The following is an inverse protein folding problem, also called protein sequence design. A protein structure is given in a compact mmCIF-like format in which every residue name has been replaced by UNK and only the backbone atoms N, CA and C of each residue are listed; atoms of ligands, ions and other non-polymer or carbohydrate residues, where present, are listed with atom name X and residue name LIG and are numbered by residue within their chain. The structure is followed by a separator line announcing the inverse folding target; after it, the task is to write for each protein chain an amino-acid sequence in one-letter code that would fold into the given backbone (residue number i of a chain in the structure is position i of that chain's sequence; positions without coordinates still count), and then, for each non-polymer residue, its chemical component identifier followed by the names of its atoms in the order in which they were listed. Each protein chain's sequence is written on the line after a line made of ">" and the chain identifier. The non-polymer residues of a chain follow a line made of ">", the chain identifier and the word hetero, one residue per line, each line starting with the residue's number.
data_IF_043645595303
#
_entry.id   IF_043645595303
#
_cell.length_a   1.000
_cell.length_b   1.000
_cell.length_c   1.000
_cell.angle_alpha   90.00
_cell.angle_beta   90.00
_cell.angle_gamma   90.00
#
_symmetry.space_group_name_H-M   'P 1'
#
loop_
_entity.id
_entity.type
_entity.pdbx_description
1 polymer ?
#
# COMPACT_ATOMS: atom_id res chain seq x y z
N UNK A 1 -20.98 35.44 -1.68
CA UNK A 1 -20.45 35.28 -0.40
C UNK A 1 -19.74 33.48 -0.57
N UNK A 2 -18.78 33.15 -1.56
CA UNK A 2 -18.23 31.94 -1.80
C UNK A 2 -17.16 31.36 -1.25
N UNK A 3 -18.07 31.08 -0.04
CA UNK A 3 -16.63 30.09 0.91
C UNK A 3 -15.60 28.77 -0.10
N UNK A 4 -14.51 29.33 -0.30
CA UNK A 4 -13.33 28.45 -0.72
C UNK A 4 -13.48 27.63 0.34
N UNK A 5 -13.70 25.90 0.34
CA UNK A 5 -13.86 24.93 0.58
C UNK A 5 -11.86 24.98 0.27
N UNK A 6 -11.58 24.69 1.25
CA UNK A 6 -9.80 24.36 1.41
C UNK A 6 -8.89 23.82 0.24
N UNK A 7 -8.33 23.93 -0.09
CA UNK A 7 -7.24 22.90 -0.95
C UNK A 7 -7.41 21.90 0.20
N UNK A 8 -7.92 20.96 0.90
CA UNK A 8 -6.97 19.63 0.85
C UNK A 8 -7.45 18.49 0.29
N UNK A 9 -6.59 17.65 0.06
CA UNK A 9 -6.22 16.72 -0.80
C UNK A 9 -6.19 16.48 -2.20
N UNK A 10 -5.68 17.53 -2.79
CA UNK A 10 -5.49 17.30 -4.33
C UNK A 10 -4.78 16.40 -4.83
N UNK A 11 -5.30 14.79 -5.17
CA UNK A 11 -3.74 14.30 -5.64
C UNK A 11 -3.21 14.46 -6.81
N UNK A 12 -1.92 14.21 -6.54
CA UNK A 12 -1.64 14.75 -8.31
C UNK A 12 -0.10 13.67 -8.00
N UNK A 13 -0.98 12.60 -8.62
CA UNK A 13 0.14 11.37 -9.11
C UNK A 13 1.02 11.54 -10.19
N UNK A 14 0.91 12.02 -10.94
CA UNK A 14 1.92 12.65 -12.01
C UNK A 14 3.02 12.94 -11.01
N UNK A 15 3.01 14.10 -10.92
CA UNK A 15 3.83 15.00 -9.83
C UNK A 15 4.81 14.41 -8.96
N UNK A 16 4.16 13.50 -7.65
CA UNK A 16 4.50 12.42 -7.11
C UNK A 16 5.27 11.29 -7.91
N UNK A 17 4.61 11.14 -9.33
CA UNK A 17 5.80 10.02 -10.40
C UNK A 17 6.51 10.76 -10.65
N UNK A 18 6.63 11.89 -10.78
CA UNK A 18 8.06 12.47 -11.47
C UNK A 18 9.32 12.44 -10.46
N UNK A 19 8.43 13.15 -9.83
CA UNK A 19 9.72 12.62 -7.99
C UNK A 19 10.12 11.54 -7.90
N UNK A 20 9.39 10.83 -8.35
CA UNK A 20 9.87 9.38 -7.62
C UNK A 20 10.74 8.83 -8.39
N UNK A 21 10.69 9.10 -10.31
CA UNK A 21 11.86 8.81 -10.96
C UNK A 21 13.22 9.93 -11.08
N UNK A 22 13.00 10.59 -10.72
CA UNK A 22 14.08 11.43 -10.55
C UNK A 22 14.77 11.21 -9.36
N UNK A 23 14.15 10.70 -8.03
CA UNK A 23 14.85 10.68 -6.99
C UNK A 23 15.32 9.54 -6.63
N UNK A 24 14.56 8.90 -7.49
CA UNK A 24 15.08 6.98 -7.32
C UNK A 24 15.30 6.26 -5.98
N UNK A 25 13.96 6.29 -5.16
CA UNK A 25 14.48 6.11 -3.57
C UNK A 25 14.62 5.05 -2.99
N UNK A 26 15.05 4.64 -2.54
CA UNK A 26 15.75 2.96 -2.15
C UNK A 26 14.46 2.76 -1.34
N UNK A 27 13.92 1.78 -1.44
CA UNK A 27 12.30 1.26 -0.89
C UNK A 27 12.95 0.07 0.13
N UNK A 28 13.01 -0.41 1.27
CA UNK A 28 13.74 -1.74 1.93
C UNK A 28 12.32 -2.26 1.88
N UNK A 29 12.49 -3.36 1.81
CA UNK A 29 10.98 -4.21 1.66
C UNK A 29 11.16 -6.01 2.66
N UNK A 30 10.87 -5.73 3.85
CA UNK A 30 10.89 -7.17 4.78
C UNK A 30 9.31 -7.95 3.83
N UNK A 31 9.70 -8.56 3.29
CA UNK A 31 8.05 -8.84 1.85
C UNK A 31 8.11 -10.74 2.68
N UNK A 32 7.00 -11.31 1.88
CA UNK A 32 7.15 -12.65 2.47
C UNK A 32 7.63 -13.23 0.82
N UNK A 33 7.87 -14.59 0.64
CA UNK A 33 8.94 -15.36 0.22
C UNK A 33 8.14 -15.66 -1.75
N UNK A 34 6.10 -15.54 -1.42
CA UNK A 34 5.93 -15.71 -2.35
C UNK A 34 6.05 -14.44 -3.72
N UNK A 35 6.54 -13.31 -3.15
CA UNK A 35 6.05 -11.83 -3.98
C UNK A 35 7.59 -10.94 -3.56
N UNK A 36 8.75 -11.61 -3.56
CA UNK A 36 9.85 -11.25 -3.14
C UNK A 36 10.49 -10.95 -4.98
N UNK A 37 10.27 -11.54 -5.67
CA UNK A 37 10.58 -11.51 -7.31
C UNK A 37 9.79 -10.39 -7.90
N UNK A 38 8.16 -10.16 -7.56
CA UNK A 38 7.12 -9.67 -7.75
C UNK A 38 7.16 -8.15 -7.46
N UNK A 39 7.40 -8.14 -6.29
CA UNK A 39 7.40 -6.52 -5.62
C UNK A 39 8.88 -6.11 -6.04
N UNK A 40 10.01 -6.46 -6.28
CA UNK A 40 11.23 -5.75 -6.59
C UNK A 40 10.98 -5.28 -8.29
N UNK A 41 10.13 -6.34 -9.51
CA UNK A 41 10.12 -5.66 -10.46
C UNK A 41 9.50 -4.49 -10.46
N UNK A 42 8.19 -4.59 -9.72
CA UNK A 42 7.45 -3.84 -9.64
C UNK A 42 8.10 -2.33 -9.67
N UNK A 43 8.21 -2.33 -8.21
CA UNK A 43 9.08 -1.18 -7.25
C UNK A 43 10.63 -0.66 -8.66
N UNK A 44 10.95 -1.71 -9.10
CA UNK A 44 11.96 -1.22 -10.89
C UNK A 44 11.16 -0.41 -11.60
N UNK A 45 10.13 -1.11 -12.12
CA UNK A 45 9.56 -1.22 -13.04
C UNK A 45 8.98 0.92 -12.92
N UNK A 46 8.05 1.15 -11.42
CA UNK A 46 7.91 2.19 -11.09
C UNK A 46 9.01 3.65 -11.31
N UNK A 47 10.04 2.89 -11.30
CA UNK A 47 11.08 4.24 -11.22
C UNK A 47 12.36 4.06 -9.68
N UNK A 48 11.39 3.46 -8.77
CA UNK A 48 12.45 3.24 -7.24
C UNK A 48 12.98 1.86 -7.19
N UNK A 49 14.01 1.82 -6.21
CA UNK A 49 15.65 0.82 -6.24
C UNK A 49 14.98 -0.01 -5.20
N UNK A 50 14.59 -1.33 -4.96
CA UNK A 50 14.18 -2.60 -3.98
C UNK A 50 15.50 -2.59 -3.37
N UNK A 51 15.39 -2.78 -2.00
CA UNK A 51 16.21 -3.96 -1.46
C UNK A 51 15.39 -4.77 -0.39
N UNK A 52 16.26 -5.74 -0.56
CA UNK A 52 14.89 -7.31 0.40
C UNK A 52 16.18 -7.99 1.48
N UNK A 53 16.56 -6.60 2.46
CA UNK A 53 17.76 -7.19 3.52
C UNK A 53 16.42 -7.76 4.48
N UNK A 54 16.53 -8.70 5.41
CA UNK A 54 15.68 -9.06 6.06
C UNK A 54 16.29 -9.92 7.37
N UNK A 55 18.14 -10.11 6.98
CA UNK A 55 18.58 -10.48 8.14
C UNK A 55 18.84 -9.59 9.23
N UNK A 56 18.84 -10.00 10.65
CA UNK A 56 18.38 -9.34 12.50
C UNK A 56 20.03 -8.51 12.21
N UNK A 57 20.85 -8.85 11.38
CA UNK A 57 22.39 -8.12 11.51
C UNK A 57 22.16 -6.63 10.72
N UNK A 58 21.62 -6.66 10.18
CA UNK A 58 21.73 -5.57 8.42
C UNK A 58 20.46 -5.09 8.68
N UNK A 59 19.40 -5.24 9.13
CA UNK A 59 17.90 -4.92 8.77
C UNK A 59 17.87 -3.18 9.30
N UNK A 60 18.73 -2.76 10.89
CA UNK A 60 18.60 -1.79 11.16
C UNK A 60 19.06 -1.03 10.39
N UNK A 61 20.26 -1.26 9.73
CA UNK A 61 21.70 0.06 8.94
C UNK A 61 20.55 0.03 7.62
N UNK A 62 19.95 -0.76 7.25
CA UNK A 62 19.25 -0.55 5.68
C UNK A 62 18.05 0.15 6.00
N UNK A 63 17.63 0.15 7.10
CA UNK A 63 16.29 0.40 7.42
C UNK A 63 16.28 2.19 7.57
N UNK A 64 17.51 2.44 8.22
CA UNK A 64 17.56 3.94 8.13
C UNK A 64 18.25 4.56 7.45
N UNK A 65 18.68 4.06 6.09
CA UNK A 65 19.17 4.85 4.89
C UNK A 65 17.86 4.82 3.74
N UNK A 66 16.95 4.05 4.15
CA UNK A 66 16.01 3.61 2.98
C UNK A 66 14.98 5.04 3.25
N UNK A 67 14.30 5.11 1.97
CA UNK A 67 13.21 6.39 1.59
C UNK A 67 11.57 5.98 2.06
N UNK A 68 11.65 4.65 2.15
CA UNK A 68 10.75 3.99 2.94
C UNK A 68 10.80 2.55 3.02
N UNK A 69 10.31 1.87 4.22
CA UNK A 69 10.07 0.40 4.13
C UNK A 69 8.75 0.06 4.80
N UNK A 70 8.85 -1.21 3.77
CA UNK A 70 7.59 -2.14 3.11
C UNK A 70 7.73 -3.30 4.23
N UNK A 71 6.79 -3.72 5.31
CA UNK A 71 6.45 -4.78 5.90
C UNK A 71 5.44 -5.71 5.70
N UNK A 72 5.56 -6.59 5.06
CA UNK A 72 4.64 -7.67 4.78
C UNK A 72 4.80 -8.96 5.18
N UNK A 73 3.58 -9.30 5.98
CA UNK A 73 3.70 -10.20 6.91
C UNK A 73 3.16 -12.05 6.01
N UNK A 74 3.21 -12.13 4.83
CA UNK A 74 2.44 -13.06 3.93
C UNK A 74 3.02 -14.87 4.38
N UNK A 75 4.41 -14.53 4.74
CA UNK A 75 4.98 -15.56 5.18
C UNK A 75 6.49 -15.80 6.23
N UNK A 76 5.18 -15.17 7.32
CA UNK A 76 6.02 -14.99 8.36
C UNK A 76 6.95 -16.17 9.37
N UNK A 77 7.71 -15.78 10.14
CA UNK A 77 7.98 -16.56 11.04
C UNK A 77 8.40 -15.31 12.24
N UNK A 78 8.33 -16.09 13.30
CA UNK A 78 9.32 -15.86 14.78
C UNK A 78 9.97 -14.49 14.58
N UNK A 79 11.29 -15.38 13.86
CA UNK A 79 12.57 -14.05 13.35
C UNK A 79 12.17 -13.19 12.76
N UNK A 80 11.20 -13.31 11.29
CA UNK A 80 11.03 -12.63 10.66
C UNK A 80 10.74 -11.58 11.00
N UNK A 81 9.29 -11.63 12.10
CA UNK A 81 8.75 -10.47 12.68
C UNK A 81 9.65 -10.14 13.56
N UNK A 82 10.23 -10.64 14.15
CA UNK A 82 11.24 -9.50 15.16
C UNK A 82 12.46 -8.50 14.21
N UNK A 83 12.80 -9.38 12.74
CA UNK A 83 13.65 -8.79 12.07
C UNK A 83 12.86 -7.28 11.48
N UNK A 84 11.66 -7.31 11.17
CA UNK A 84 10.44 -6.34 10.87
C UNK A 84 10.08 -5.02 12.05
N UNK A 85 10.49 -5.64 12.86
CA UNK A 85 10.39 -4.62 14.28
C UNK A 85 11.36 -4.03 14.94
N UNK A 86 13.29 -4.67 14.07
CA UNK A 86 14.28 -4.17 14.59
C UNK A 86 14.35 -2.83 13.47
N UNK A 87 13.68 -3.50 12.24
CA UNK A 87 13.98 -2.62 10.90
C UNK A 87 13.14 -1.73 11.07
N UNK A 88 11.41 -1.59 11.62
CA UNK A 88 10.84 -0.65 12.02
C UNK A 88 11.05 0.73 12.90
N UNK A 89 11.31 0.10 14.09
CA UNK A 89 12.22 1.31 15.04
C UNK A 89 13.26 1.93 14.28
N UNK A 90 14.18 1.37 14.17
CA UNK A 90 15.25 1.98 13.12
C UNK A 90 14.80 3.18 12.06
N UNK A 91 13.72 2.52 11.37
CA UNK A 91 12.92 3.23 10.67
C UNK A 91 12.68 4.44 10.90
N UNK A 92 11.75 4.23 11.88
CA UNK A 92 11.14 5.70 13.11
C UNK A 92 12.20 6.39 13.27
N UNK A 93 13.20 5.56 14.00
CA UNK A 93 14.50 6.81 14.81
C UNK A 93 14.85 7.94 13.21
N UNK A 94 15.21 7.33 12.00
CA UNK A 94 15.45 7.97 11.03
C UNK A 94 14.48 9.01 10.06
N UNK A 95 13.06 9.08 10.36
CA UNK A 95 12.18 9.65 10.29
C UNK A 95 11.77 9.12 8.75
N UNK A 96 11.99 7.63 8.18
CA UNK A 96 11.80 6.69 7.02
C UNK A 96 10.33 6.24 7.60
N UNK A 97 9.04 6.62 6.43
CA UNK A 97 8.08 6.45 6.72
C UNK A 97 7.71 4.65 6.72
N UNK A 98 6.73 3.76 7.27
CA UNK A 98 6.85 2.22 7.47
C UNK A 98 5.25 1.95 6.97
N UNK A 99 5.23 1.30 5.96
CA UNK A 99 4.17 0.92 5.30
C UNK A 99 3.93 -0.71 5.68
N UNK A 100 2.58 -1.02 6.42
CA UNK A 100 2.18 -2.54 6.74
C UNK A 100 1.03 -2.98 5.99
N UNK A 101 1.73 -4.77 5.26
CA UNK A 101 0.50 -5.44 4.70
C UNK A 101 0.41 -6.84 5.85
N UNK A 102 -0.99 -6.18 5.95
CA UNK A 102 -0.86 -7.43 7.74
C UNK A 102 -1.84 -8.80 6.80
N UNK A 103 -0.98 -8.92 5.50
CA UNK A 103 -1.61 -10.50 4.81
C UNK A 103 -1.85 -11.26 6.03
N UNK A 104 -3.00 -11.94 6.04
CA UNK A 104 -4.07 -12.91 6.22
C UNK A 104 -4.01 -12.66 7.84
N UNK A 105 -4.22 -11.30 8.63
CA UNK A 105 -5.10 -11.19 9.41
C UNK A 105 -6.41 -11.42 9.93
N UNK A 106 -6.63 -11.78 11.20
CA UNK A 106 -8.23 -12.85 11.13
C UNK A 106 -8.12 -13.93 10.29
N UNK A 107 -7.53 -14.73 9.57
CA UNK A 107 -6.81 -16.42 9.29
C UNK A 107 -6.62 -17.11 10.65
N UNK A 108 -5.21 -16.67 11.16
CA UNK A 108 -4.83 -17.09 12.25
C UNK A 108 -4.64 -16.40 13.63
N UNK A 109 -4.23 -17.00 14.35
CA UNK A 109 -3.82 -16.48 15.83
C UNK A 109 -2.29 -15.37 15.71
N UNK A 110 -1.81 -16.51 15.10
CA UNK A 110 -0.41 -16.02 14.57
C UNK A 110 -0.20 -14.55 13.92
N UNK A 111 -1.00 -14.49 12.85
CA UNK A 111 -0.41 -13.40 11.92
C UNK A 111 -1.52 -12.21 12.52
N UNK A 112 -2.64 -12.06 13.09
CA UNK A 112 -3.39 -11.43 14.12
C UNK A 112 -2.07 -10.78 14.85
N UNK A 113 -1.67 -11.48 15.92
CA UNK A 113 -0.69 -11.12 17.06
C UNK A 113 0.65 -10.36 16.36
N UNK A 114 1.15 -11.18 15.29
CA UNK A 114 2.14 -10.26 14.58
C UNK A 114 2.03 -9.08 13.84
N UNK A 115 1.03 -9.00 13.31
CA UNK A 115 0.39 -7.40 12.95
C UNK A 115 0.40 -6.60 14.24
N UNK A 116 -0.87 -6.89 15.06
CA UNK A 116 -0.82 -6.34 16.11
C UNK A 116 0.48 -5.74 16.83
N UNK A 117 1.63 -6.81 16.97
CA UNK A 117 2.69 -6.69 17.77
C UNK A 117 3.71 -5.02 16.94
N UNK A 118 3.22 -5.26 15.51
CA UNK A 118 4.20 -4.70 14.56
C UNK A 118 3.72 -2.86 15.35
N UNK A 119 2.05 -3.20 14.79
CA UNK A 119 1.56 -1.75 14.93
C UNK A 119 1.68 -1.10 16.73
N UNK A 120 1.74 -2.12 17.46
CA UNK A 120 2.14 -1.57 19.19
C UNK A 120 3.73 -1.07 19.27
N UNK A 121 4.39 -2.15 18.04
CA UNK A 121 5.77 -1.47 18.63
C UNK A 121 6.64 -0.09 17.62
N UNK A 122 6.17 -0.34 16.29
CA UNK A 122 6.56 0.14 15.38
C UNK A 122 5.58 1.38 14.76
N UNK A 123 5.59 2.79 14.67
CA UNK A 123 5.30 3.86 14.22
C UNK A 123 4.92 3.63 12.58
N UNK A 124 3.78 2.91 12.08
CA UNK A 124 3.31 2.61 11.08
C UNK A 124 2.47 4.02 10.59
N UNK A 125 2.95 4.44 9.75
CA UNK A 125 2.51 5.52 9.06
C UNK A 125 1.30 5.27 7.84
N UNK A 126 1.39 3.86 7.02
CA UNK A 126 -0.09 3.52 6.23
C UNK A 126 0.22 2.11 6.27
N UNK A 127 -1.19 1.46 6.80
CA UNK A 127 -1.24 0.55 6.78
C UNK A 127 -2.48 -0.34 5.26
N UNK A 128 -2.34 -1.05 4.56
CA UNK A 128 -3.05 -1.31 3.25
C UNK A 128 -3.09 -3.08 3.70
N UNK A 129 -4.20 -2.97 3.26
CA UNK A 129 -4.99 -4.49 3.41
C UNK A 129 -6.49 -4.57 2.65
N UNK A 130 -6.91 -5.86 2.88
CA UNK A 130 -8.27 -6.18 2.07
C UNK A 130 -8.81 -6.06 3.07
N UNK A 131 -10.68 -6.02 3.32
CA UNK A 131 -11.69 -5.25 4.15
C UNK A 131 -11.31 -6.31 5.41
N UNK A 132 -11.17 -7.56 5.17
CA UNK A 132 -11.24 -8.12 6.36
C UNK A 132 -10.03 -8.85 6.87
N UNK A 133 -8.67 -7.86 6.29
CA UNK A 133 -7.88 -7.73 7.37
C UNK A 133 -7.45 -6.08 8.62
N UNK A 134 -8.00 -5.61 7.85
CA UNK A 134 -8.39 -4.09 8.05
C UNK A 134 -9.35 -4.25 9.37
N UNK A 135 -10.42 -5.13 9.28
CA UNK A 135 -11.83 -4.82 9.93
C UNK A 135 -11.42 -5.96 11.16
N UNK A 136 -10.36 -6.74 11.03
CA UNK A 136 -9.38 -7.40 12.32
C UNK A 136 -8.64 -6.54 12.81
N UNK A 137 -8.00 -5.69 12.52
CA UNK A 137 -6.96 -4.95 13.25
C UNK A 137 -7.27 -3.78 13.93
N UNK A 138 -8.71 -3.40 13.01
CA UNK A 138 -9.42 -2.17 13.59
C UNK A 138 -10.49 -2.91 14.77
N UNK A 139 -10.60 -4.06 15.33
CA UNK A 139 -11.80 -4.74 16.23
C UNK A 139 -12.92 -4.86 16.02
N UNK A 140 -13.26 -4.97 14.83
CA UNK A 140 -14.78 -4.86 14.07
C UNK A 140 -15.03 -6.37 13.24
N UNK A 141 -14.23 -7.43 13.37
CA UNK A 141 -13.92 -8.20 12.60
C UNK A 141 -15.23 -8.96 12.49
N UNK A 142 -15.97 -8.81 14.07
CA UNK A 142 -17.60 -9.27 13.95
C UNK A 142 -18.71 -9.10 12.59
N UNK A 143 -18.16 -7.87 12.87
CA UNK A 143 -19.34 -6.90 11.88
C UNK A 143 -19.70 -7.55 10.33
N UNK A 144 -18.45 -7.13 9.94
CA UNK A 144 -17.88 -8.38 8.54
C UNK A 144 -18.62 -9.67 8.28
N UNK A 145 -18.83 -10.51 9.73
CA UNK A 145 -18.87 -11.99 9.04
C UNK A 145 -21.04 -12.16 8.64
N UNK A 146 -21.52 -11.04 9.02
CA UNK A 146 -22.87 -11.19 9.15
C UNK A 146 -23.44 -10.25 7.96
N UNK A 147 -22.30 -9.63 6.61
CA UNK A 147 -23.08 -8.84 5.36
C UNK A 147 -21.95 -9.32 4.45
N UNK A 148 -22.75 -10.28 3.76
CA UNK A 148 -22.40 -10.56 2.11
C UNK A 148 -22.15 -9.39 1.21
N UNK A 149 -21.87 -7.98 2.55
CA UNK A 149 -22.39 -6.69 1.47
C UNK A 149 -20.62 -6.05 1.15
N UNK A 150 -19.84 -6.57 1.61
CA UNK A 150 -18.58 -5.59 1.69
C UNK A 150 -18.16 -5.55 0.37
N UNK A 151 -18.88 -6.25 -0.73
CA UNK A 151 -18.32 -5.69 -2.25
C UNK A 151 -19.00 -3.88 -2.91
N UNK A 152 -19.75 -3.48 -1.33
CA UNK A 152 -20.07 -1.97 -2.23
C UNK A 152 -19.28 -0.80 -1.62
N UNK A 153 -19.04 -0.22 -2.79
CA UNK A 153 -18.04 0.95 -2.09
C UNK A 153 -17.99 1.46 -1.11
N UNK A 154 -19.66 1.70 -0.44
CA UNK A 154 -19.58 2.85 0.51
C UNK A 154 -18.54 2.43 2.02
N UNK A 155 -18.94 0.85 2.29
CA UNK A 155 -18.64 0.37 3.41
C UNK A 155 -16.85 -0.11 3.31
N UNK A 156 -16.55 0.02 2.59
CA UNK A 156 -14.95 0.06 2.06
C UNK A 156 -14.49 2.25 2.75
N UNK A 157 -15.24 3.23 2.71
CA UNK A 157 -14.79 4.03 3.08
C UNK A 157 -15.16 4.27 4.54
N UNK A 158 -16.43 3.94 5.28
CA UNK A 158 -16.17 3.84 6.12
C UNK A 158 -15.74 3.01 7.04
N UNK A 159 -15.09 1.47 6.92
CA UNK A 159 -13.65 1.17 7.40
C UNK A 159 -12.80 1.71 7.55
N UNK A 160 -12.34 2.12 6.60
CA UNK A 160 -11.11 2.95 6.31
C UNK A 160 -10.93 4.14 7.15
N UNK A 161 -11.98 5.06 7.58
CA UNK A 161 -12.21 5.98 8.47
C UNK A 161 -12.19 5.71 10.12
N UNK A 162 -12.83 4.49 10.24
CA UNK A 162 -13.30 3.95 11.41
C UNK A 162 -12.24 3.30 12.13
N UNK A 163 -10.47 2.44 10.94
CA UNK A 163 -9.47 2.11 11.08
C UNK A 163 -8.62 2.91 11.18
N UNK A 164 -8.59 4.13 10.53
CA UNK A 164 -7.70 5.23 10.84
C UNK A 164 -7.60 5.87 12.05
N UNK A 165 -8.60 5.55 12.20
CA UNK A 165 -9.23 6.45 13.80
C UNK A 165 -8.81 5.26 15.08
N UNK A 166 -8.62 4.11 14.87
CA UNK A 166 -8.79 3.57 15.80
C UNK A 166 -6.98 2.92 15.53
N UNK A 167 -6.32 2.83 14.59
CA UNK A 167 -4.75 2.94 14.54
C UNK A 167 -3.92 3.54 14.65
N UNK A 168 -4.80 4.99 14.66
CA UNK A 168 -3.88 6.47 14.59
C UNK A 168 -2.69 6.52 13.40
N UNK A 169 -3.36 6.08 11.71
CA UNK A 169 -2.30 6.13 10.81
C UNK A 169 -3.34 6.18 9.53
N UNK A 170 -2.80 6.45 8.41
CA UNK A 170 -2.96 6.00 7.34
C UNK A 170 -3.76 4.78 7.07
N UNK A 171 -5.22 4.77 7.00
CA UNK A 171 -5.52 3.24 6.67
C UNK A 171 -5.96 3.25 4.49
N UNK A 172 -5.60 2.34 3.91
CA UNK A 172 -5.79 1.86 2.60
C UNK A 172 -6.68 0.56 2.69
N UNK A 173 -7.72 0.25 2.28
CA UNK A 173 -8.97 -0.66 2.42
C UNK A 173 -8.79 -0.76 0.49
N UNK A 174 -8.38 -2.11 0.57
CA UNK A 174 -8.77 -2.53 -1.07
C UNK A 174 -9.56 -3.33 -1.65
N UNK A 175 -10.36 -3.31 -2.62
CA UNK A 175 -11.23 -3.62 -3.08
C UNK A 175 -12.01 -3.36 -4.50
N UNK A 176 -13.20 -3.93 -4.82
CA UNK A 176 -13.19 -3.19 -6.11
C UNK A 176 -13.18 -1.86 -6.85
N UNK A 177 -13.49 -0.83 -5.45
CA UNK A 177 -13.34 0.49 -5.12
C UNK A 177 -12.37 0.20 -3.94
N UNK A 178 -11.32 1.19 -3.90
CA UNK A 178 -10.21 1.16 -2.80
C UNK A 178 -10.56 2.39 -2.13
N UNK A 179 -10.35 2.26 -0.74
CA UNK A 179 -10.69 3.80 0.33
C UNK A 179 -9.43 3.86 0.95
N UNK A 180 -9.18 5.16 1.39
CA UNK A 180 -7.98 5.60 1.91
C UNK A 180 -8.55 6.56 2.73
N UNK A 181 -7.91 6.39 4.22
CA UNK A 181 -8.26 7.69 4.89
C UNK A 181 -7.55 7.83 6.24
N UNK A 182 -6.84 9.22 6.33
CA UNK A 182 -6.67 9.29 7.80
C UNK A 182 -7.57 9.55 9.14
N UNK A 183 -8.47 8.96 8.87
CA UNK A 183 -9.33 9.19 9.95
C UNK A 183 -10.69 10.83 9.94
N UNK A 184 -9.76 11.56 9.08
CA UNK A 184 -10.54 12.84 8.62
C UNK A 184 -11.06 12.87 7.55
N UNK A 185 -10.27 12.43 6.75
CA UNK A 185 -10.85 13.05 5.04
C UNK A 185 -10.27 11.35 4.44
N UNK A 186 -11.91 10.99 3.57
CA UNK A 186 -11.87 9.84 3.39
C UNK A 186 -11.43 10.01 1.54
N UNK A 187 -10.66 9.28 0.63
CA UNK A 187 -10.99 9.03 -0.34
C UNK A 187 -10.85 7.71 -1.04
N UNK A 188 -11.91 7.87 -2.25
CA UNK A 188 -12.52 6.71 -3.24
C UNK A 188 -11.18 7.05 -4.44
N UNK A 189 -10.92 5.50 -4.41
CA UNK A 189 -10.42 5.54 -5.81
C UNK A 189 -10.90 3.99 -6.90
N UNK A 190 -11.27 4.52 -8.13
CA UNK A 190 -12.20 4.05 -8.56
C UNK A 190 -11.36 3.01 -9.78
N UNK A 191 -9.95 3.33 -9.87
CA UNK A 191 -8.63 2.95 -10.87
C UNK A 191 -8.75 1.27 -10.40
N UNK A 192 -8.53 0.74 -11.87
CA UNK A 192 -8.13 -1.28 -11.66
C UNK A 192 -9.22 -1.98 -12.45
N UNK A 193 -8.91 -3.12 -13.07
CA UNK A 193 -9.52 -3.92 -13.63
C UNK A 193 -8.95 -5.37 -12.81
N UNK A 194 -10.24 -6.40 -13.05
CA UNK A 194 -10.33 -7.40 -12.32
C UNK A 194 -9.68 -8.54 -13.03
N UNK A 195 -8.60 -8.30 -13.39
CA UNK A 195 -7.41 -8.98 -13.95
C UNK A 195 -6.48 -8.90 -12.99
N UNK A 196 -6.38 -8.09 -12.19
CA UNK A 196 -5.54 -7.73 -11.27
C UNK A 196 -5.71 -8.75 -9.81
N UNK A 197 -7.46 -9.29 -9.79
CA UNK A 197 -7.78 -10.45 -8.89
C UNK A 197 -6.77 -11.78 -9.35
N UNK A 198 -6.62 -12.07 -10.77
CA UNK A 198 -6.54 -12.97 -10.72
C UNK A 198 -5.09 -13.53 -10.92
N UNK A 199 -3.83 -12.64 -10.48
CA UNK A 199 -2.60 -12.76 -10.43
C UNK A 199 -2.17 -13.00 -8.95
N UNK A 200 -1.84 -13.82 -8.16
CA UNK A 200 -1.32 -13.81 -6.33
C UNK A 200 -0.33 -12.43 -6.56
N UNK A 201 -0.59 -11.91 -5.75
CA UNK A 201 0.51 -10.69 -5.35
C UNK A 201 0.74 -9.66 -5.45
N UNK A 202 -0.10 -9.21 -6.52
CA UNK A 202 -0.76 -7.89 -6.67
C UNK A 202 -1.35 -7.00 -5.76
N UNK A 203 -1.90 -7.49 -4.29
CA UNK A 203 -1.88 -6.64 -3.34
C UNK A 203 -0.69 -5.85 -2.17
N UNK A 204 0.42 -7.83 -2.84
CA UNK A 204 1.44 -6.81 -2.07
C UNK A 204 2.41 -5.90 -3.02
N UNK A 205 2.25 -5.86 -4.30
CA UNK A 205 2.83 -5.14 -5.26
C UNK A 205 2.02 -3.71 -4.92
N UNK A 206 0.87 -3.43 -4.81
CA UNK A 206 0.17 -1.97 -4.17
C UNK A 206 0.69 -1.90 -2.92
N UNK A 207 1.30 -2.47 -1.70
CA UNK A 207 2.21 -2.12 -0.90
C UNK A 207 3.29 -2.04 -1.09
N UNK A 208 4.28 -2.40 -2.02
CA UNK A 208 5.38 -2.55 -2.55
C UNK A 208 5.46 -0.64 -3.23
N UNK A 209 4.64 -0.70 -4.05
CA UNK A 209 4.48 1.03 -4.89
C UNK A 209 3.80 1.84 -3.73
N UNK A 210 3.07 1.46 -2.61
CA UNK A 210 2.57 2.24 -1.75
C UNK A 210 4.40 2.91 -0.80
N UNK A 211 5.02 2.06 -0.38
CA UNK A 211 6.20 2.39 -0.25
C UNK A 211 6.73 3.21 -0.95
N UNK A 212 6.92 3.21 -2.30
CA UNK A 212 7.91 4.44 -3.21
C UNK A 212 7.05 5.34 -3.54
N UNK A 213 5.66 5.45 -3.16
CA UNK A 213 4.94 6.66 -3.26
C UNK A 213 5.06 7.02 -1.74
N UNK A 214 5.47 6.81 -0.77
CA UNK A 214 5.40 7.25 0.78
C UNK A 214 6.92 8.26 0.97
N UNK A 215 7.85 7.24 -0.09
CA UNK A 215 9.38 7.65 -0.30
C UNK A 215 9.70 9.26 -0.54
N UNK A 216 8.42 9.29 -1.35
CA UNK A 216 8.61 11.27 -1.79
C UNK A 216 7.73 12.17 -1.48
N UNK A 217 6.71 11.09 -0.48
CA UNK A 217 5.69 12.11 0.11
C UNK A 217 5.71 11.45 1.89
N UNK A 218 6.54 11.72 2.16
CA UNK A 218 6.63 11.04 4.02
C UNK A 218 6.25 12.28 4.76
N UNK A 219 5.76 13.88 4.49
CA UNK A 219 4.31 14.30 5.02
C UNK A 219 2.70 14.49 5.07
N UNK A 220 3.01 13.76 3.63
CA UNK A 220 1.49 13.10 3.13
C UNK A 220 1.53 11.86 2.73
N UNK A 221 0.40 10.94 4.03
CA UNK A 221 0.97 9.73 3.97
C UNK A 221 -0.38 9.57 3.08
N UNK A 222 -1.48 9.83 3.54
CA UNK A 222 -3.02 10.04 3.03
C UNK A 222 -2.73 10.02 1.10
N UNK A 223 -1.91 10.81 0.68
CA UNK A 223 -1.48 11.10 -0.46
C UNK A 223 -0.71 9.85 -1.33
N UNK A 224 0.04 9.61 -0.77
CA UNK A 224 0.92 8.62 -1.31
C UNK A 224 0.40 7.52 -0.68
N UNK A 225 -0.55 7.08 -0.49
CA UNK A 225 -1.56 5.28 -0.53
C UNK A 225 -2.27 5.56 -1.63
N UNK A 226 -3.26 6.80 -1.91
CA UNK A 226 -4.21 7.10 -2.61
C UNK A 226 -3.70 7.35 -4.03
N UNK A 227 -2.20 7.71 -4.52
CA UNK A 227 -1.24 7.91 -5.55
C UNK A 227 -1.11 6.70 -5.93
N UNK A 228 -0.73 5.85 -5.24
CA UNK A 228 -0.15 4.67 -5.21
C UNK A 228 -0.99 3.20 -5.89
N UNK A 229 -2.62 3.51 -5.49
CA UNK A 229 -3.10 3.03 -5.60
C UNK A 229 -3.95 3.61 -6.88
N UNK A 230 -4.07 4.53 -7.38
CA UNK A 230 -4.35 4.72 -9.11
C UNK A 230 -3.08 4.57 -10.11
N UNK A 231 -1.66 4.67 -9.47
CA UNK A 231 -0.83 4.18 -10.34
C UNK A 231 -1.01 2.94 -10.46
N UNK A 232 -1.18 1.83 -9.52
CA UNK A 232 -1.37 0.58 -9.55
C UNK A 232 -2.76 0.19 -10.59
N UNK A 233 -3.59 1.00 -10.36
CA UNK A 233 -4.74 0.90 -11.14
C UNK A 233 -5.12 0.71 -12.40
N UNK A 234 -4.39 2.39 -12.67
CA UNK A 234 -3.98 2.95 -14.00
C UNK A 234 -3.16 1.84 -14.93
N UNK A 235 -2.27 1.51 -14.57
CA UNK A 235 -1.54 0.44 -15.14
C UNK A 235 -2.03 -0.74 -15.76
N UNK A 236 -2.69 -1.11 -13.95
CA UNK A 236 -3.40 -2.74 -14.02
C UNK A 236 -4.76 -2.48 -15.85
N UNK A 237 -5.51 -1.79 -15.87
CA UNK A 237 -6.14 -1.29 -16.51
C UNK A 237 -5.24 -1.16 -18.06
N UNK A 238 -3.96 -0.74 -18.46
CA UNK A 238 -3.26 -1.02 -19.49
C UNK A 238 -2.97 -2.53 -20.29
N UNK A 239 -2.27 -2.73 -18.78
CA UNK A 239 -2.03 -4.47 -18.89
C UNK A 239 -3.37 -5.37 -19.43
N UNK A 240 -4.01 -4.78 -18.93
CA UNK A 240 -5.54 -5.77 -19.23
C UNK A 240 -5.62 -5.43 -21.08
N UNK A 241 -5.81 -4.41 -21.27
CA UNK A 241 -5.74 -3.78 -22.84
C UNK A 241 -4.56 -5.49 -24.05
N UNK A 242 -3.99 -5.46 -22.97
CA UNK A 242 -3.29 -6.66 -23.94
C UNK A 242 -2.58 -7.71 -23.65
N UNK A 243 -3.59 -8.28 -22.25
CA UNK A 243 -3.47 -9.87 -21.77
C UNK A 243 -4.97 -10.85 -22.60
N UNK A 244 -4.21 -11.86 -22.96
CA UNK A 244 -5.24 -12.39 -22.88
C UNK A 244 -5.28 -13.61 -22.06
N UNK A 245 -4.55 -13.73 -20.63
CA UNK A 245 -5.02 -14.54 -19.54
C UNK A 245 -4.10 -13.75 -18.54
N UNK A 246 -4.07 -14.40 -17.24
CA UNK A 246 -3.31 -14.11 -15.91
C UNK A 246 -1.49 -13.89 -16.22
N UNK A 247 -1.06 -14.68 -16.99
CA UNK A 247 -0.06 -15.14 -17.36
C UNK A 247 0.57 -13.61 -18.14
N UNK A 248 -0.26 -13.61 -19.38
CA UNK A 248 0.26 -12.29 -20.32
C UNK A 248 -0.34 -10.92 -19.51
N UNK A 249 -0.98 -11.06 -18.91
CA UNK A 249 -1.68 -9.64 -17.94
C UNK A 249 -0.38 -9.54 -17.13
N UNK A 250 0.15 -10.69 -16.01
CA UNK A 250 1.36 -10.31 -14.90
C UNK A 250 1.88 -9.84 -16.11
N UNK A 251 2.81 -10.20 -16.92
CA UNK A 251 4.31 -9.72 -17.57
C UNK A 251 3.76 -8.49 -18.15
N UNK A 252 2.22 -8.17 -18.95
CA UNK A 252 1.99 -6.82 -19.30
C UNK A 252 1.86 -5.67 -17.55
N UNK A 253 1.99 -6.08 -16.36
CA UNK A 253 1.68 -5.10 -15.63
C UNK A 253 2.89 -4.46 -15.27
N UNK A 254 4.07 -4.96 -15.37
CA UNK A 254 5.06 -4.59 -15.05
C UNK A 254 5.57 -3.56 -16.81
N UNK A 255 5.18 -3.49 -17.77
CA UNK A 255 5.61 -2.79 -19.02
C UNK A 255 4.92 -1.87 -18.76
N UNK A 256 3.24 -1.95 -17.96
CA UNK A 256 2.71 -0.76 -17.83
C UNK A 256 2.80 0.25 -16.89
N UNK A 257 3.38 -0.58 -16.06
CA UNK A 257 4.35 0.10 -14.76
C UNK A 257 5.29 1.53 -14.55
N UNK A 258 6.08 0.71 -15.82
CA UNK A 258 7.14 1.40 -16.55
C UNK A 258 7.34 2.75 -17.75
N UNK A 259 5.62 2.10 -18.38
CA UNK A 259 5.16 3.15 -19.35
C UNK A 259 4.22 3.99 -19.00
N UNK A 260 4.02 4.26 -17.50
CA UNK A 260 3.26 5.43 -16.95
C UNK A 260 3.79 6.72 -17.11
N UNK A 261 2.98 7.56 -17.67
CA UNK A 261 3.46 9.02 -18.03
C UNK A 261 2.89 9.72 -16.83
N UNK A 262 3.49 10.74 -16.30
CA UNK A 262 2.91 12.19 -15.56
C UNK A 262 1.45 12.44 -16.08
N UNK A 263 1.67 12.87 -17.42
CA UNK A 263 0.43 13.60 -17.68
C UNK A 263 -0.75 12.62 -17.95
N UNK A 264 -0.75 11.40 -18.28
CA UNK A 264 -1.94 10.63 -18.14
C UNK A 264 -2.10 9.85 -17.55
N UNK A 265 -1.01 9.73 -15.83
CA UNK A 265 -1.99 9.33 -14.73
C UNK A 265 -3.00 10.55 -14.41
N UNK A 266 -2.65 11.36 -14.18
CA UNK A 266 -3.55 12.76 -13.39
C UNK A 266 -4.70 12.68 -14.34
N UNK A 267 -4.60 12.91 -15.93
CA UNK A 267 -5.92 12.30 -16.78
C UNK A 267 -7.00 11.28 -16.70
N UNK A 268 -6.43 10.41 -15.98
CA UNK A 268 -7.06 9.03 -15.91
C UNK A 268 -7.31 8.42 -14.49
N UNK A 269 -6.52 9.96 -13.07
CA UNK A 269 -7.38 9.12 -11.90
C UNK A 269 -8.66 9.59 -12.18
N UNK A 270 -9.54 8.72 -10.95
CA UNK A 270 -10.52 8.36 -10.30
C UNK A 270 -10.75 8.63 -9.16
N UNK A 271 -10.27 9.52 -9.00
CA UNK A 271 -10.90 9.79 -7.42
C UNK A 271 -11.60 11.02 -7.12
N UNK A 272 -12.75 10.10 -5.61
CA UNK A 272 -13.64 10.81 -5.29
C UNK A 272 -13.54 11.04 -3.57
N UNK A 273 -13.86 12.57 -2.77
CA UNK A 273 -13.83 12.53 -1.35
C UNK A 273 -15.26 11.88 -1.42
N UNK A 274 -14.98 10.81 -0.23
CA UNK A 274 -15.98 10.65 0.35
C UNK A 274 -17.06 10.82 1.67
#
# INVERSE_FOLDING_TARGET
>A
MTTHVGDTAAVSTGDSLRRLREQRPLVHQITNFVVMNETANATLAIGALPVMAHAPEEVAEMASVAGALVLNIGTLTTEWVESMILAGRAANSAGVPVVLDPVGAGATALRTASAQRILAEVGVAIVRGNAAEIATLAGRAAEIRGVESVATGEDAGDLATAAASALGCVVAVTGPVDAVSDGVTTLRIANGDPMLATVTGTGCIASAITGCFAAVNHDRPLQAAAEALVALGVAGEDAAVHSRGPGSFHVALYDALYALSPDSIDARARVTAA
#
